data_IF_842886697256
#
_entry.id   IF_842886697256
#
_cell.length_a   1.000
_cell.length_b   1.000
_cell.length_c   1.000
_cell.angle_alpha   90.00
_cell.angle_beta   90.00
_cell.angle_gamma   90.00
#
_symmetry.space_group_name_H-M   'P 1'
#
loop_
_entity.id
_entity.type
_entity.pdbx_description
1 polymer ?
#
# COMPACT_ATOMS: atom_id res chain seq x y z
N UNK A 1 -5.37 -10.33 -3.63
CA UNK A 1 -5.22 -9.22 -2.94
C UNK A 1 -4.45 -9.49 -1.51
N UNK A 2 -3.28 -9.99 -1.65
CA UNK A 2 -1.79 -9.79 -0.81
C UNK A 2 -0.94 -8.98 -1.03
N UNK A 3 -1.30 -8.36 0.12
CA UNK A 3 0.29 -7.36 0.23
C UNK A 3 1.27 -8.19 0.82
N UNK A 4 2.45 -8.26 0.00
CA UNK A 4 3.44 -9.38 -0.10
C UNK A 4 4.58 -7.94 1.45
N UNK A 5 3.69 -8.54 2.65
CA UNK A 5 4.05 -8.65 3.75
C UNK A 5 5.16 -8.87 4.05
N UNK A 6 5.57 -10.40 3.24
CA UNK A 6 6.14 -11.66 3.91
C UNK A 6 7.65 -10.58 4.08
N UNK A 7 8.00 -9.72 3.63
CA UNK A 7 9.25 -9.57 3.79
C UNK A 7 9.48 -8.74 5.23
N UNK A 8 8.96 -8.53 5.83
CA UNK A 8 9.01 -8.17 7.54
C UNK A 8 7.95 -9.18 8.33
N UNK A 9 8.62 -10.19 8.66
CA UNK A 9 8.49 -11.52 9.21
C UNK A 9 7.70 -11.40 10.98
N UNK A 10 6.72 -10.08 10.73
CA UNK A 10 6.25 -9.23 12.17
C UNK A 10 4.77 -9.21 11.43
N UNK A 11 3.77 -9.57 11.05
CA UNK A 11 2.33 -8.96 11.22
C UNK A 11 2.47 -8.90 12.48
N UNK A 12 1.58 -7.97 12.64
CA UNK A 12 1.10 -7.29 14.12
C UNK A 12 -0.62 -7.82 13.90
N UNK A 13 -0.91 -7.82 12.36
CA UNK A 13 -2.70 -7.54 12.19
C UNK A 13 -2.78 -9.54 12.35
N UNK A 14 -3.63 -9.96 11.80
CA UNK A 14 -4.58 -10.98 11.84
C UNK A 14 -4.49 -11.51 10.21
N UNK A 15 -4.73 -12.73 9.48
CA UNK A 15 -4.48 -13.77 8.44
C UNK A 15 -6.10 -13.67 8.70
N UNK A 16 -7.11 -13.27 7.45
CA UNK A 16 -8.51 -13.97 7.75
C UNK A 16 -8.60 -13.96 6.41
N UNK A 17 -9.77 -14.98 5.74
CA UNK A 17 -10.05 -14.75 4.47
C UNK A 17 -8.64 -15.25 3.22
N UNK A 18 -7.64 -15.65 3.98
CA UNK A 18 -6.33 -16.10 3.22
C UNK A 18 -6.16 -14.77 2.79
N UNK A 19 -6.09 -13.66 3.55
CA UNK A 19 -5.62 -12.17 3.59
C UNK A 19 -4.98 -11.60 4.96
N UNK A 20 -4.20 -10.51 5.01
CA UNK A 20 -3.95 -10.24 6.01
C UNK A 20 -4.68 -9.00 6.27
N UNK A 21 -5.64 -8.49 7.69
CA UNK A 21 -5.76 -7.78 8.41
C UNK A 21 -4.99 -7.07 8.95
N UNK A 22 -4.89 -5.74 8.68
CA UNK A 22 -3.76 -4.72 9.33
C UNK A 22 -3.99 -4.57 10.86
N UNK A 23 -3.12 -4.27 11.87
CA UNK A 23 -2.70 -4.01 13.23
C UNK A 23 -2.30 -2.77 13.25
N UNK A 24 -2.28 -2.13 14.31
CA UNK A 24 -1.62 -1.01 14.69
C UNK A 24 -0.33 -1.01 14.26
N UNK A 25 0.46 -1.74 14.81
CA UNK A 25 1.89 -1.64 14.42
C UNK A 25 2.31 -1.61 12.09
N UNK A 26 1.29 -1.85 11.77
CA UNK A 26 1.55 -1.99 10.01
C UNK A 26 1.45 -0.38 9.57
N UNK A 27 0.36 0.35 10.55
CA UNK A 27 0.46 1.82 10.11
C UNK A 27 1.29 2.75 9.73
N UNK A 28 2.39 2.43 10.30
CA UNK A 28 3.55 3.78 10.54
C UNK A 28 4.20 3.51 8.66
N UNK A 29 3.56 1.76 8.25
CA UNK A 29 4.44 1.73 6.56
C UNK A 29 3.25 1.76 6.13
N UNK A 30 1.73 1.24 6.39
CA UNK A 30 1.07 1.90 5.23
C UNK A 30 0.83 3.37 4.67
N UNK A 31 0.63 3.85 5.60
CA UNK A 31 0.95 5.55 5.59
C UNK A 31 2.28 6.28 5.12
N UNK A 32 3.06 5.28 4.48
CA UNK A 32 3.99 5.92 3.74
C UNK A 32 4.07 5.36 2.38
N UNK A 33 3.39 4.21 2.05
CA UNK A 33 3.14 3.64 0.78
C UNK A 33 2.30 4.66 -0.11
N UNK A 34 2.53 5.09 -1.43
CA UNK A 34 1.94 5.61 -2.42
C UNK A 34 0.01 5.39 -2.95
N UNK A 35 -0.05 3.75 -2.10
CA UNK A 35 -1.55 3.48 -2.11
C UNK A 35 -2.63 3.96 -1.97
N UNK A 36 -3.56 4.19 -2.29
CA UNK A 36 -4.61 4.96 -2.31
C UNK A 36 -5.58 4.50 -0.97
N UNK A 37 -5.66 3.14 -1.28
CA UNK A 37 -6.48 1.88 -0.51
C UNK A 37 -6.10 0.57 0.15
N UNK A 38 -6.33 0.62 1.13
CA UNK A 38 -5.64 -0.20 2.33
C UNK A 38 -6.70 -1.43 2.35
N UNK A 39 -6.67 -2.72 2.13
CA UNK A 39 -7.42 -3.50 2.49
C UNK A 39 -6.80 -4.71 2.94
N UNK A 40 -6.56 -5.26 4.39
CA UNK A 40 -8.25 -5.14 4.62
C UNK A 40 -7.46 -4.98 6.57
N UNK A 41 -9.02 -3.15 7.09
CA UNK A 41 -8.94 -3.30 8.47
C UNK A 41 -10.29 -3.29 9.14
N UNK A 42 -10.14 -4.16 9.97
CA UNK A 42 -11.42 -4.02 10.63
C UNK A 42 -11.91 -4.30 12.37
N UNK A 43 -12.80 -3.62 12.61
CA UNK A 43 -12.86 -3.18 13.91
C UNK A 43 -12.99 -4.51 15.01
N UNK A 44 -13.35 -5.21 14.05
CA UNK A 44 -13.04 -6.41 15.35
C UNK A 44 -11.83 -7.46 15.57
N UNK A 45 -10.75 -7.00 14.83
CA UNK A 45 -9.48 -7.16 14.89
C UNK A 45 -8.59 -6.37 15.77
N UNK A 46 -8.35 -5.05 15.47
CA UNK A 46 -7.62 -4.33 15.92
C UNK A 46 -8.04 -3.00 16.02
N UNK A 47 -9.42 -2.25 16.53
CA UNK A 47 -9.71 -1.16 15.66
C UNK A 47 -8.91 0.07 16.28
N UNK A 48 -8.13 0.11 17.08
CA UNK A 48 -6.70 0.96 16.65
C UNK A 48 -6.50 1.44 15.67
N UNK A 49 -6.17 0.44 14.95
CA UNK A 49 -5.35 0.29 13.47
C UNK A 49 -5.95 1.36 12.52
N UNK A 50 -7.54 1.48 12.98
CA UNK A 50 -8.88 1.84 11.48
C UNK A 50 -8.66 3.47 12.20
N UNK A 51 -8.40 3.58 13.36
CA UNK A 51 -8.68 5.00 14.28
C UNK A 51 -7.64 5.53 13.63
N UNK A 52 -5.84 4.90 14.51
CA UNK A 52 -4.58 5.65 13.93
C UNK A 52 -4.78 6.09 12.30
N UNK A 53 -5.59 5.68 11.20
CA UNK A 53 -5.39 6.15 9.76
C UNK A 53 -6.22 7.04 9.86
N UNK A 54 -7.42 6.92 10.38
CA UNK A 54 -8.11 8.12 10.46
C UNK A 54 -7.99 9.39 10.58
N UNK A 55 -7.21 9.26 12.21
CA UNK A 55 -6.35 10.39 12.30
C UNK A 55 -5.63 11.14 11.53
N UNK A 56 -4.81 9.94 11.01
CA UNK A 56 -3.60 10.50 10.00
C UNK A 56 -4.35 11.30 8.83
N UNK A 57 -5.30 10.44 8.40
CA UNK A 57 -6.08 11.19 6.83
C UNK A 57 -6.60 12.89 7.11
N UNK A 58 -7.07 13.02 8.72
CA UNK A 58 -7.73 13.92 8.91
C UNK A 58 -6.43 15.02 8.91
N UNK A 59 -5.17 14.61 9.63
CA UNK A 59 -4.03 15.48 9.80
C UNK A 59 -3.82 16.05 8.51
N UNK A 60 -3.71 15.01 7.71
CA UNK A 60 -3.40 15.63 6.11
C UNK A 60 -4.12 16.21 5.13
N UNK A 61 -5.64 16.40 6.06
CA UNK A 61 -6.35 17.29 5.52
C UNK A 61 -6.51 18.48 5.80
N UNK A 62 -5.90 18.78 6.92
CA UNK A 62 -5.34 19.96 7.24
C UNK A 62 -4.02 20.71 6.78
N UNK A 63 -3.33 19.67 6.90
CA UNK A 63 -1.61 19.95 6.06
C UNK A 63 -1.75 18.75 4.56
N UNK A 64 -2.02 19.12 3.67
CA UNK A 64 -1.76 18.78 2.37
C UNK A 64 -0.54 18.61 2.04
N UNK A 65 -0.17 17.20 1.59
CA UNK A 65 1.10 16.77 1.50
C UNK A 65 1.10 16.55 -0.20
N UNK A 66 1.89 16.66 -0.99
CA UNK A 66 2.05 16.39 -2.41
C UNK A 66 2.01 15.66 -2.53
N UNK A 67 0.96 15.18 -4.10
CA UNK A 67 0.73 13.70 -4.17
C UNK A 67 1.52 13.84 -5.55
N UNK A 68 2.49 12.57 -5.59
CA UNK A 68 3.32 12.00 -7.02
C UNK A 68 1.88 11.07 -7.55
N UNK A 69 1.03 11.58 -9.00
CA UNK A 69 0.03 10.63 -9.48
C UNK A 69 1.06 9.76 -10.59
N UNK A 70 2.33 9.98 -10.75
CA UNK A 70 3.38 9.73 -11.64
C UNK A 70 3.01 8.06 -11.96
N UNK A 71 3.77 7.12 -10.42
CA UNK A 71 3.23 6.18 -10.71
C UNK A 71 2.04 5.50 -11.18
N UNK A 72 1.00 6.15 -10.66
CA UNK A 72 -0.48 5.40 -11.03
C UNK A 72 -0.62 6.09 -12.76
N UNK A 73 -0.11 7.11 -13.11
CA UNK A 73 0.29 7.14 -14.75
C UNK A 73 0.39 5.82 -15.30
N UNK A 74 1.67 5.07 -14.89
CA UNK A 74 2.81 4.22 -15.23
C UNK A 74 2.24 2.80 -14.87
N UNK A 75 0.97 2.83 -14.11
CA UNK A 75 0.35 1.51 -13.86
C UNK A 75 0.46 0.90 -15.46
N UNK A 76 0.68 -0.43 -15.53
CA UNK A 76 0.19 -1.24 -16.52
C UNK A 76 -1.22 -1.53 -16.97
N UNK A 77 -1.98 -1.62 -16.54
CA UNK A 77 -3.41 -1.82 -17.16
C UNK A 77 -4.00 0.26 -17.83
N UNK A 78 -3.04 0.58 -16.78
CA UNK A 78 -3.61 2.52 -17.43
C UNK A 78 -2.70 2.55 -19.15
N UNK A 79 -1.80 1.95 -18.87
CA UNK A 79 -0.79 2.11 -20.40
C UNK A 79 -1.34 1.62 -21.32
N UNK A 80 -1.54 0.08 -20.89
CA UNK A 80 -2.49 -0.68 -22.27
C UNK A 80 -3.59 0.17 -22.31
N UNK A 81 -4.77 0.93 -21.31
CA UNK A 81 -5.98 0.80 -21.57
C UNK A 81 -5.84 2.44 -22.70
N UNK A 82 -4.28 2.84 -22.46
CA UNK A 82 -3.83 4.55 -23.49
C UNK A 82 -3.44 3.35 -24.73
N UNK A 83 -3.39 2.36 -25.01
CA UNK A 83 -2.93 1.62 -26.39
C UNK A 83 -1.50 1.64 -26.44
N UNK A 84 -0.63 1.36 -25.64
CA UNK A 84 0.44 1.12 -25.45
C UNK A 84 0.32 -0.19 -25.20
N UNK A 85 1.98 -1.03 -26.41
CA UNK A 85 2.07 -2.80 -26.36
C UNK A 85 2.44 -2.97 -25.18
N UNK A 86 2.08 -4.12 -24.60
CA UNK A 86 2.79 -4.95 -23.94
C UNK A 86 4.63 -4.69 -23.58
N UNK A 87 5.35 -4.91 -24.79
CA UNK A 87 6.52 -4.92 -24.91
C UNK A 87 7.07 -2.98 -24.90
N UNK A 88 6.36 -2.54 -24.65
CA UNK A 88 6.33 -0.76 -24.16
C UNK A 88 6.05 0.08 -23.10
N UNK A 89 5.58 -1.18 -22.46
CA UNK A 89 5.45 -0.75 -21.08
C UNK A 89 6.49 -0.25 -20.01
N UNK A 90 6.48 0.81 -18.81
CA UNK A 90 7.50 1.23 -18.10
C UNK A 90 8.57 0.38 -17.44
N UNK A 91 6.99 -0.60 -16.69
CA UNK A 91 6.82 -1.56 -15.40
C UNK A 91 6.61 -2.66 -16.23
N UNK A 92 6.89 -3.70 -17.13
CA UNK A 92 5.94 -4.25 -17.30
C UNK A 92 6.27 -5.60 -15.60
N UNK A 93 6.80 -5.40 -15.22
CA UNK A 93 7.38 -6.36 -14.11
C UNK A 93 5.88 -6.12 -13.11
N UNK A 94 5.28 -4.92 -13.04
CA UNK A 94 4.25 -4.63 -12.55
C UNK A 94 2.58 -5.76 -12.93
N UNK A 95 2.73 -6.12 -13.77
CA UNK A 95 2.04 -6.81 -14.12
C UNK A 95 1.37 -8.32 -13.18
N UNK A 96 2.59 -8.54 -12.86
CA UNK A 96 2.54 -9.90 -12.19
C UNK A 96 3.00 -9.09 -10.41
N UNK A 97 2.79 -8.15 -10.45
CA UNK A 97 2.93 -7.32 -8.49
C UNK A 97 1.75 -7.49 -8.01
N UNK A 98 1.24 -7.38 -6.98
CA UNK A 98 0.21 -6.68 -6.20
C UNK A 98 0.76 -4.85 -5.74
N UNK A 99 1.82 -4.90 -5.47
CA UNK A 99 2.05 -3.47 -4.88
C UNK A 99 3.29 -2.70 -6.04
N UNK A 100 3.27 -1.95 -6.20
CA UNK A 100 4.57 -0.92 -6.93
C UNK A 100 5.34 0.16 -5.95
N UNK A 101 5.18 -0.25 -4.53
CA UNK A 101 5.74 0.44 -3.56
C UNK A 101 7.37 -0.40 -3.40
N UNK A 102 8.27 0.33 -3.55
CA UNK A 102 9.71 -0.19 -3.38
C UNK A 102 10.15 0.12 -1.74
N UNK A 103 10.17 -0.53 -0.75
CA UNK A 103 10.91 -0.19 0.26
C UNK A 103 12.23 0.73 0.24
N UNK A 104 12.52 1.37 0.91
CA UNK A 104 14.20 1.94 0.64
C UNK A 104 15.08 0.40 1.52
N UNK A 105 16.08 0.03 0.74
CA UNK A 105 16.39 -0.73 1.16
C UNK A 105 17.41 -0.26 2.63
N UNK A 106 17.10 0.71 3.25
CA UNK A 106 17.71 1.08 4.24
C UNK A 106 16.59 0.62 6.13
N UNK A 107 15.32 0.36 5.82
CA UNK A 107 14.88 0.55 6.38
C UNK A 107 14.70 -0.31 7.71
N UNK A 108 15.81 0.08 8.94
CA UNK A 108 15.78 -1.20 9.78
C UNK A 108 14.72 -0.75 10.51
N UNK A 109 13.68 -1.20 11.24
CA UNK A 109 13.17 -1.10 12.70
C UNK A 109 13.48 -0.67 13.71
N UNK A 110 13.57 0.22 14.14
CA UNK A 110 14.02 0.51 15.49
C UNK A 110 13.16 0.47 16.47
#
# INVERSE_FOLDING_TARGET
>A
MEADLTYSGYYAGRIISWSCAFGVLDIPEVVKRPELVVHKLYLDTEPAAFICLLKEIRKRTHNPVDFDATSYAEMPTVELSNGKRITELKHPEWLMRSSFYRPDPLYIPK
#
